data_IF_190924475748
#
_entry.id   IF_190924475748
#
_cell.length_a   1.000
_cell.length_b   1.000
_cell.length_c   1.000
_cell.angle_alpha   90.00
_cell.angle_beta   90.00
_cell.angle_gamma   90.00
#
_symmetry.space_group_name_H-M   'P 1'
#
loop_
_entity.id
_entity.type
_entity.pdbx_description
1 polymer ?
#
# COMPACT_ATOMS: atom_id res chain seq x y z
N UNK A 1 12.02 -2.59 -15.98
CA UNK A 1 12.59 -1.61 -15.59
C UNK A 1 11.67 -1.80 -14.17
N UNK A 2 13.14 -1.55 -13.24
CA UNK A 2 12.48 -1.56 -11.47
C UNK A 2 11.81 -0.13 -11.09
N UNK A 3 12.74 0.83 -11.90
CA UNK A 3 12.55 2.03 -11.70
C UNK A 3 11.07 2.89 -11.97
N UNK A 4 10.57 1.97 -13.01
CA UNK A 4 8.71 2.55 -13.21
C UNK A 4 8.00 2.32 -11.96
N UNK A 5 8.23 0.50 -11.75
CA UNK A 5 7.45 0.32 -10.45
C UNK A 5 7.35 0.94 -9.64
N UNK A 6 8.43 1.31 -8.90
CA UNK A 6 8.52 2.03 -7.63
C UNK A 6 7.98 3.35 -7.91
N UNK A 7 8.03 4.23 -9.20
CA UNK A 7 8.02 5.62 -9.28
C UNK A 7 5.94 5.22 -9.32
N UNK A 8 5.41 4.35 -9.50
CA UNK A 8 4.08 4.43 -9.39
C UNK A 8 3.49 4.05 -8.06
N UNK A 9 4.03 3.30 -7.48
CA UNK A 9 4.11 3.21 -5.96
C UNK A 9 4.10 4.56 -5.44
N UNK A 10 5.25 4.94 -5.65
CA UNK A 10 5.26 6.40 -4.68
C UNK A 10 4.11 7.35 -5.18
N UNK A 11 3.97 7.49 -6.37
CA UNK A 11 2.77 8.58 -6.63
C UNK A 11 1.47 7.77 -6.14
N UNK A 12 1.38 6.57 -5.91
CA UNK A 12 -0.23 6.42 -5.63
C UNK A 12 -0.10 6.48 -3.88
N UNK A 13 1.38 6.11 -3.34
CA UNK A 13 1.24 6.68 -2.24
C UNK A 13 1.43 7.91 -1.41
N UNK A 14 1.88 8.96 -2.35
CA UNK A 14 1.72 10.44 -2.65
C UNK A 14 0.26 11.15 -2.51
N UNK A 15 -0.55 10.20 -3.63
CA UNK A 15 -1.81 10.64 -3.69
C UNK A 15 -2.93 10.09 -2.90
N UNK A 16 -2.03 9.42 -1.27
CA UNK A 16 -3.19 8.34 -0.40
C UNK A 16 -4.14 7.37 -0.73
N UNK A 17 -3.01 7.05 -2.17
CA UNK A 17 -4.15 5.64 -2.66
C UNK A 17 -2.99 4.48 -2.49
N UNK A 18 -2.66 4.06 -0.88
CA UNK A 18 -2.15 3.65 -0.34
C UNK A 18 -2.35 2.41 -0.54
N UNK A 19 -3.51 1.77 -0.71
CA UNK A 19 -4.35 0.12 -0.98
C UNK A 19 -3.73 0.35 -2.25
N UNK A 20 -4.43 1.05 -3.16
CA UNK A 20 -3.73 0.94 -4.74
C UNK A 20 -2.17 0.34 -4.58
N UNK A 21 -1.55 1.11 -3.96
CA UNK A 21 0.07 0.94 -4.23
C UNK A 21 0.48 -0.49 -3.31
N UNK A 22 -0.23 -0.77 -2.50
CA UNK A 22 -0.18 -2.11 -1.95
C UNK A 22 -0.64 -3.25 -3.24
N UNK A 23 -1.78 -3.10 -3.57
CA UNK A 23 -1.71 -4.28 -4.32
C UNK A 23 -1.25 -3.96 -5.59
N UNK A 24 -0.86 -2.96 -5.85
CA UNK A 24 0.20 -2.98 -7.05
C UNK A 24 1.19 -3.65 -6.96
N UNK A 25 1.80 -3.30 -5.66
CA UNK A 25 3.49 -4.09 -5.55
C UNK A 25 3.24 -5.58 -5.45
N UNK A 26 1.88 -5.84 -4.63
CA UNK A 26 1.73 -7.71 -4.57
C UNK A 26 1.96 -8.04 -6.00
N UNK A 27 1.16 -7.30 -6.87
CA UNK A 27 1.51 -8.17 -8.07
C UNK A 27 2.91 -8.01 -8.79
N UNK A 28 3.53 -7.28 -8.92
CA UNK A 28 4.75 -6.62 -9.72
C UNK A 28 5.59 -6.84 -8.64
N UNK A 29 5.84 -6.30 -7.54
CA UNK A 29 6.92 -5.82 -6.30
C UNK A 29 6.56 -6.22 -5.12
N UNK A 30 6.35 -7.90 -5.00
CA UNK A 30 5.77 -8.17 -3.49
C UNK A 30 6.75 -8.08 -2.42
N UNK A 31 8.20 -7.76 -2.85
CA UNK A 31 8.99 -7.24 -1.65
C UNK A 31 9.08 -6.03 -1.02
N UNK A 32 7.81 -4.85 -2.06
CA UNK A 32 7.99 -3.72 -1.02
C UNK A 32 6.37 -3.93 0.01
N UNK A 33 5.80 -5.07 -0.08
CA UNK A 33 4.58 -5.16 0.33
C UNK A 33 4.52 -4.77 2.32
N UNK A 34 5.67 -5.41 2.26
CA UNK A 34 6.13 -4.78 4.10
C UNK A 34 6.09 -3.51 4.59
N UNK A 35 6.85 -2.62 3.64
CA UNK A 35 6.90 -1.30 3.40
C UNK A 35 5.62 -0.57 3.37
N UNK A 36 5.12 -1.36 2.55
CA UNK A 36 3.48 -0.52 1.81
C UNK A 36 2.44 -0.50 3.01
N UNK A 37 2.35 -1.94 3.75
CA UNK A 37 1.72 -2.35 4.77
C UNK A 37 1.48 -1.31 5.99
N UNK A 38 3.40 -1.51 6.33
CA UNK A 38 3.20 -0.13 7.51
C UNK A 38 3.09 1.14 7.71
N UNK A 39 3.29 1.73 6.15
CA UNK A 39 2.68 2.91 5.70
C UNK A 39 1.14 2.75 5.83
N UNK A 40 0.70 2.05 5.85
CA UNK A 40 -0.85 1.75 5.43
C UNK A 40 -1.34 1.73 6.96
N UNK A 41 -0.85 0.81 7.81
CA UNK A 41 -0.91 0.98 8.91
C UNK A 41 -0.74 2.87 10.01
N UNK A 42 0.38 2.86 9.83
CA UNK A 42 0.35 4.59 10.25
C UNK A 42 -0.62 4.84 10.28
N UNK A 43 -0.93 5.03 8.80
CA UNK A 43 -2.37 6.30 8.09
C UNK A 43 -3.31 5.56 8.96
N UNK A 44 -3.69 4.35 9.15
CA UNK A 44 -4.61 4.23 9.41
C UNK A 44 -5.29 4.43 11.59
N UNK A 45 -4.00 4.59 11.89
CA UNK A 45 -3.72 4.84 13.67
C UNK A 45 -3.72 6.64 13.38
N UNK A 46 -3.98 7.07 12.64
CA UNK A 46 -3.89 8.57 12.54
C UNK A 46 -5.20 9.01 13.03
N UNK A 47 -6.08 8.40 12.98
CA UNK A 47 -7.33 8.34 13.03
C UNK A 47 -8.27 8.58 12.32
N UNK A 48 -7.92 7.98 11.38
CA UNK A 48 -8.95 7.34 9.50
C UNK A 48 -9.63 6.20 10.32
N UNK A 49 -10.60 6.69 9.57
CA UNK A 49 -12.19 5.36 10.08
C UNK A 49 -11.27 4.51 9.01
N UNK A 50 -11.58 2.94 9.24
CA UNK A 50 -11.20 2.33 8.59
C UNK A 50 -11.92 1.53 8.10
N UNK A 51 -12.23 1.70 6.62
CA UNK A 51 -13.24 1.52 5.65
C UNK A 51 -12.70 0.26 5.09
N UNK A 52 -11.22 0.69 4.89
CA UNK A 52 -10.77 -0.47 4.02
C UNK A 52 -9.79 -2.08 4.65
N UNK A 53 -10.79 -2.44 6.06
CA UNK A 53 -10.47 -3.24 6.60
C UNK A 53 -10.29 -4.29 5.99
N UNK A 54 -11.65 -4.78 5.00
CA UNK A 54 -11.22 -6.25 4.42
C UNK A 54 -10.04 -6.04 3.26
N UNK A 55 -10.14 -5.30 2.73
CA UNK A 55 -8.74 -4.87 1.48
C UNK A 55 -7.86 -5.60 2.61
N UNK A 56 -7.36 -4.88 3.44
CA UNK A 56 -6.29 -4.64 4.58
C UNK A 56 -5.85 -6.54 4.87
N UNK A 57 -6.84 -6.98 5.29
CA UNK A 57 -6.97 -8.40 5.98
C UNK A 57 -6.53 -8.88 4.56
N UNK A 58 -6.79 -8.69 3.21
CA UNK A 58 -6.86 -9.74 1.86
C UNK A 58 -5.24 -9.68 1.95
N UNK A 59 -4.77 -8.25 1.93
CA UNK A 59 -3.48 -8.14 1.35
C UNK A 59 -2.17 -8.79 2.79
N UNK A 60 -2.76 -9.03 3.90
CA UNK A 60 -1.83 -9.04 5.14
C UNK A 60 -2.06 -11.06 5.43
N UNK A 61 -2.81 -11.41 4.93
CA UNK A 61 -3.03 -12.76 4.85
C UNK A 61 -2.53 -12.91 3.79
#
# INVERSE_FOLDING_TARGET
MQGETDKCIKTLIKAKRIPEAAFFAKTYCPSKISEIVELWKQDLQKGHKITGNSLFQLLVT
#
